data_IF_490144519072
#
_entry.id   IF_490144519072
#
_cell.length_a   1.000
_cell.length_b   1.000
_cell.length_c   1.000
_cell.angle_alpha   90.00
_cell.angle_beta   90.00
_cell.angle_gamma   90.00
#
_symmetry.space_group_name_H-M   'P 1'
#
loop_
_entity.id
_entity.type
_entity.pdbx_description
1 polymer ?
#
# COMPACT_ATOMS: atom_id res chain seq x y z
N UNK A 1 36.10 6.07 -21.47
CA UNK A 1 35.37 4.67 -21.05
C UNK A 1 33.86 5.36 -20.62
N UNK A 2 33.02 5.27 -21.82
CA UNK A 2 31.63 5.67 -22.02
C UNK A 2 30.57 4.64 -20.97
N UNK A 3 30.15 5.69 -20.14
CA UNK A 3 28.84 4.42 -18.91
C UNK A 3 28.09 3.42 -20.04
N UNK A 4 28.07 2.12 -20.16
CA UNK A 4 26.98 1.65 -20.52
C UNK A 4 25.92 2.08 -19.80
N UNK A 5 24.90 2.44 -20.64
CA UNK A 5 23.59 3.31 -20.56
C UNK A 5 22.75 2.10 -20.05
N UNK A 6 22.68 2.57 -18.52
CA UNK A 6 21.68 1.81 -17.73
C UNK A 6 19.99 1.86 -18.50
N UNK A 7 19.67 1.08 -19.30
CA UNK A 7 18.24 1.14 -19.87
C UNK A 7 17.09 0.95 -18.87
N UNK A 8 17.46 1.92 -17.55
CA UNK A 8 16.14 2.11 -16.88
C UNK A 8 15.04 1.95 -17.47
N UNK A 9 14.46 1.11 -17.71
CA UNK A 9 12.46 1.32 -18.13
C UNK A 9 11.56 2.32 -16.99
N UNK A 10 11.44 3.46 -16.63
CA UNK A 10 10.85 4.12 -16.15
C UNK A 10 8.99 3.34 -15.80
N UNK A 11 9.01 2.88 -14.48
CA UNK A 11 7.73 1.94 -14.44
C UNK A 11 6.33 3.14 -14.30
N UNK A 12 5.62 2.20 -14.25
CA UNK A 12 4.32 3.01 -14.00
C UNK A 12 3.46 2.79 -12.44
N UNK A 13 3.24 2.90 -11.74
CA UNK A 13 2.54 2.74 -10.58
C UNK A 13 1.38 3.06 -10.17
N UNK A 14 0.21 2.24 -10.50
CA UNK A 14 -1.44 2.64 -10.20
C UNK A 14 -1.84 3.22 -8.86
N UNK A 15 -1.60 4.63 -8.30
CA UNK A 15 -1.77 4.51 -7.21
C UNK A 15 -3.29 4.69 -6.48
N UNK A 16 -3.30 3.38 -5.51
CA UNK A 16 -4.74 3.42 -5.26
C UNK A 16 -5.33 2.62 -6.12
N UNK A 17 -4.60 1.72 -6.96
CA UNK A 17 -5.23 1.27 -8.07
C UNK A 17 -5.52 2.38 -9.38
N UNK A 18 -6.54 1.89 -10.14
CA UNK A 18 -6.70 2.93 -11.11
C UNK A 18 -8.08 4.25 -10.79
N UNK A 19 -7.49 4.59 -9.39
CA UNK A 19 -7.97 5.43 -8.53
C UNK A 19 -9.08 6.50 -9.65
N UNK A 20 -8.78 7.13 -10.34
CA UNK A 20 -9.05 7.82 -11.23
C UNK A 20 -10.24 7.53 -12.20
N UNK A 21 -10.64 6.07 -12.51
CA UNK A 21 -10.96 5.77 -13.47
C UNK A 21 -12.87 4.50 -12.37
N UNK A 22 -11.93 4.35 -11.23
CA UNK A 22 -12.66 3.32 -10.09
C UNK A 22 -12.07 3.73 -8.62
N UNK A 23 -12.96 3.19 -7.49
CA UNK A 23 -13.05 3.65 -6.12
C UNK A 23 -11.46 3.05 -5.59
N UNK A 24 -10.95 4.43 -5.14
CA UNK A 24 -9.44 3.93 -4.89
C UNK A 24 -9.71 3.02 -3.66
N UNK A 25 -8.27 2.30 -3.73
CA UNK A 25 -7.98 1.11 -2.86
C UNK A 25 -9.02 -0.23 -3.11
N UNK A 26 -9.65 -0.28 -3.96
CA UNK A 26 -10.67 -1.71 -4.35
C UNK A 26 -10.22 -2.53 -5.12
N UNK A 27 -10.87 -3.71 -5.03
CA UNK A 27 -10.70 -4.84 -5.98
C UNK A 27 -10.61 -4.60 -7.52
N UNK A 28 -11.67 -3.34 -7.75
CA UNK A 28 -12.31 -2.64 -9.23
C UNK A 28 -11.05 -1.86 -9.50
N UNK A 29 -10.63 -1.02 -8.53
CA UNK A 29 -8.96 -0.11 -8.85
C UNK A 29 -8.43 -1.27 -9.37
N UNK A 30 -7.88 -2.02 -8.71
CA UNK A 30 -6.74 -2.79 -8.90
C UNK A 30 -6.87 -3.51 -9.93
N UNK A 31 -8.04 -4.58 -11.02
CA UNK A 31 -8.12 -4.99 -11.67
C UNK A 31 -8.33 -4.11 -13.21
N UNK A 32 -8.71 -2.99 -12.58
CA UNK A 32 -8.74 -2.02 -13.74
C UNK A 32 -7.34 -1.76 -14.26
N UNK A 33 -6.06 -1.19 -13.25
CA UNK A 33 -4.91 -0.83 -13.52
C UNK A 33 -4.27 -2.11 -14.05
N UNK A 34 -4.54 -3.17 -13.21
CA UNK A 34 -3.88 -4.46 -14.28
C UNK A 34 -4.23 -4.62 -15.56
N UNK A 35 -5.31 -4.15 -15.78
CA UNK A 35 -6.27 -4.10 -17.39
C UNK A 35 -5.49 -2.81 -18.07
N UNK A 36 -5.14 -2.05 -17.83
CA UNK A 36 -4.41 -0.93 -18.19
C UNK A 36 -2.97 -0.73 -18.34
N UNK A 37 -2.56 -2.28 -18.25
CA UNK A 37 -0.66 -2.03 -18.35
C UNK A 37 -0.07 -1.45 -17.41
N UNK A 38 -0.70 -1.38 -16.31
CA UNK A 38 0.33 -0.65 -15.12
C UNK A 38 1.49 -1.60 -14.93
N UNK A 39 2.55 -1.22 -14.37
CA UNK A 39 3.60 -2.08 -14.27
C UNK A 39 3.63 -2.33 -12.70
N UNK A 40 2.89 -1.99 -11.94
CA UNK A 40 2.59 -2.19 -10.25
C UNK A 40 1.23 -0.98 -9.77
N UNK A 41 1.01 -1.26 -8.54
CA UNK A 41 -0.02 -0.90 -8.20
C UNK A 41 0.70 -0.58 -6.65
N UNK A 42 0.28 0.86 -6.07
CA UNK A 42 0.33 0.94 -4.70
C UNK A 42 -1.16 1.00 -3.97
N UNK A 43 -0.98 0.87 -2.68
CA UNK A 43 -1.97 0.77 -1.63
C UNK A 43 -1.57 0.91 -0.12
N UNK A 44 -2.88 1.24 0.35
CA UNK A 44 -2.97 1.50 1.83
C UNK A 44 -3.54 0.43 2.82
N UNK A 45 -2.38 0.34 3.68
CA UNK A 45 -2.98 -1.17 4.84
C UNK A 45 -3.09 -0.25 6.06
N UNK A 46 -4.25 -0.83 7.13
CA UNK A 46 -4.59 -0.46 8.31
C UNK A 46 -5.07 -1.62 9.13
N UNK A 47 -4.97 -1.66 10.11
CA UNK A 47 -5.98 -2.91 11.06
C UNK A 47 -6.88 -2.26 11.59
N UNK A 48 -8.02 -3.73 10.98
CA UNK A 48 -9.55 -3.33 11.77
C UNK A 48 -9.33 -3.82 13.21
N UNK A 49 -10.73 -3.58 13.90
CA UNK A 49 -10.90 -3.56 15.41
C UNK A 49 -10.48 -5.51 15.65
N UNK A 50 -10.88 -6.26 14.85
CA UNK A 50 -10.36 -7.75 14.78
C UNK A 50 -9.12 -8.15 14.21
N UNK A 51 -7.93 -7.25 13.92
CA UNK A 51 -6.33 -7.01 13.33
C UNK A 51 -6.15 -7.70 12.13
N UNK A 52 -7.61 -7.71 11.24
CA UNK A 52 -7.49 -7.88 9.54
C UNK A 52 -6.73 -7.05 8.92
N UNK A 53 -5.88 -7.22 8.20
CA UNK A 53 -5.20 -6.46 7.22
C UNK A 53 -5.83 -5.62 6.01
N UNK A 54 -6.72 -4.44 6.37
CA UNK A 54 -7.57 -4.00 5.04
C UNK A 54 -7.12 -2.86 4.55
N UNK A 55 -7.49 -2.79 3.45
CA UNK A 55 -6.75 -1.61 2.10
C UNK A 55 -8.29 -0.36 2.37
N UNK A 56 -7.10 0.29 2.75
CA UNK A 56 -7.94 1.97 2.72
C UNK A 56 -6.93 2.81 3.37
N UNK A 57 -6.50 4.15 2.63
CA UNK A 57 -6.33 5.11 2.73
C UNK A 57 -6.11 6.24 4.22
N UNK A 58 -7.51 6.58 4.41
CA UNK A 58 -7.86 7.48 5.59
C UNK A 58 -8.42 6.39 6.20
N UNK A 59 -7.54 7.17 7.71
CA UNK A 59 -8.04 6.04 9.09
C UNK A 59 -9.50 5.91 9.13
N UNK A 60 -10.09 7.24 8.83
CA UNK A 60 -11.67 7.31 8.97
C UNK A 60 -12.13 6.49 7.35
N UNK A 61 -13.49 5.66 7.35
CA UNK A 61 -14.43 5.16 5.96
C UNK A 61 -15.38 6.24 5.43
N UNK A 62 -15.22 7.87 6.16
CA UNK A 62 -16.68 8.76 5.70
C UNK A 62 -16.21 9.23 4.60
N UNK A 63 -14.96 9.17 3.62
CA UNK A 63 -14.76 10.02 2.72
C UNK A 63 -15.46 9.28 1.54
N UNK A 64 -15.15 8.21 1.45
CA UNK A 64 -14.65 6.86 0.63
C UNK A 64 -16.11 5.71 0.52
N UNK A 65 -16.81 5.65 1.60
CA UNK A 65 -17.70 4.85 1.30
C UNK A 65 -19.14 5.30 2.55
N UNK A 66 -20.08 4.48 2.50
CA UNK A 66 -21.97 5.18 3.12
C UNK A 66 -21.62 4.94 4.16
N UNK A 67 -20.68 4.74 5.30
CA UNK A 67 -20.27 4.23 6.96
C UNK A 67 -19.74 5.92 7.15
N UNK A 68 -19.38 5.70 8.27
CA UNK A 68 -18.97 6.32 9.34
C UNK A 68 -17.95 5.98 10.21
N UNK A 69 -17.08 6.70 10.90
CA UNK A 69 -16.24 6.31 12.29
C UNK A 69 -15.04 5.51 11.53
N UNK A 70 -13.72 5.57 12.37
CA UNK A 70 -12.48 4.93 12.24
C UNK A 70 -12.20 3.28 11.78
N UNK A 71 -11.38 3.28 11.26
CA UNK A 71 -11.25 1.85 10.36
C UNK A 71 -11.28 0.67 11.99
N UNK A 72 -10.05 1.29 12.43
CA UNK A 72 -9.65 0.57 13.74
C UNK A 72 -10.82 -0.25 14.92
N UNK A 73 -11.97 1.47 14.34
CA UNK A 73 -13.35 0.57 15.54
C UNK A 73 -14.22 -0.32 15.28
N UNK A 74 -14.23 -0.60 13.80
CA UNK A 74 -14.98 -1.90 13.38
C UNK A 74 -14.18 -3.02 13.09
N UNK A 75 -14.70 -4.44 13.04
CA UNK A 75 -14.40 -5.24 12.61
C UNK A 75 -14.44 -5.63 10.87
N UNK A 76 -13.86 -6.41 10.59
CA UNK A 76 -13.60 -6.34 9.10
C UNK A 76 -15.18 -6.85 8.54
N UNK A 77 -15.74 -7.40 9.38
CA UNK A 77 -17.64 -8.35 9.03
C UNK A 77 -18.11 -6.75 8.90
N UNK A 78 -17.52 -6.06 9.97
CA UNK A 78 -18.73 -4.30 9.54
C UNK A 78 -18.25 -3.93 8.36
N UNK A 79 -17.02 -3.48 8.20
CA UNK A 79 -16.52 -3.20 7.14
C UNK A 79 -17.17 -3.52 5.60
N UNK A 80 -17.14 -5.32 5.76
CA UNK A 80 -17.51 -5.88 4.26
C UNK A 80 -19.00 -5.24 4.04
N UNK A 81 -19.85 -5.08 5.21
CA UNK A 81 -21.27 -4.64 4.67
C UNK A 81 -21.61 -2.96 4.34
N UNK A 82 -20.05 -2.09 4.02
CA UNK A 82 -20.27 -1.26 3.59
C UNK A 82 -20.25 -0.65 2.35
N UNK A 83 -20.54 0.00 1.35
CA UNK A 83 -19.93 0.13 -0.10
C UNK A 83 -19.12 1.32 0.13
N UNK A 84 -17.77 0.87 -0.67
CA UNK A 84 -16.95 1.91 -0.54
C UNK A 84 -16.60 2.82 -2.16
N UNK A 85 -17.56 2.79 -2.64
CA UNK A 85 -18.00 3.82 -4.22
C UNK A 85 -18.44 5.42 -4.32
N UNK A 86 -18.47 5.85 -2.62
CA UNK A 86 -18.41 7.41 -2.48
C UNK A 86 -19.07 8.24 -3.55
N UNK A 87 -17.09 8.05 -4.21
CA UNK A 87 -17.13 9.00 -5.43
C UNK A 87 -17.19 8.36 -6.51
N UNK A 88 -17.44 7.08 -6.69
CA UNK A 88 -18.09 5.97 -8.17
C UNK A 88 -19.67 5.18 -7.54
N UNK A 89 -20.69 5.99 -8.11
CA UNK A 89 -21.72 5.27 -7.29
C UNK A 89 -22.07 4.43 -8.64
N UNK A 90 -22.00 4.24 -9.37
CA UNK A 90 -21.62 2.84 -10.49
C UNK A 90 -21.44 1.89 -10.20
N UNK A 91 -20.12 1.79 -9.45
CA UNK A 91 -19.74 0.27 -8.99
C UNK A 91 -20.41 0.23 -7.50
N UNK A 92 -21.35 -0.14 -7.77
CA UNK A 92 -22.58 -1.18 -6.35
C UNK A 92 -22.33 -1.76 -5.62
N UNK A 93 -21.13 -2.93 -5.88
CA UNK A 93 -20.70 -3.86 -4.96
C UNK A 93 -18.78 -3.33 -4.45
N UNK A 94 -18.76 -2.19 -4.95
CA UNK A 94 -17.61 -1.72 -4.10
C UNK A 94 -17.32 -2.05 -3.06
N UNK A 95 -16.27 -2.81 -2.27
CA UNK A 95 -16.34 -2.93 -0.59
C UNK A 95 -15.03 -2.78 -0.44
N UNK A 96 -14.19 -2.52 0.89
CA UNK A 96 -13.12 -2.48 1.59
C UNK A 96 -12.56 -4.25 1.22
N UNK A 97 -11.04 -3.99 0.23
CA UNK A 97 -10.28 -5.27 0.32
C UNK A 97 -9.79 -5.50 1.43
N UNK A 98 -9.47 -6.87 2.18
CA UNK A 98 -8.60 -7.40 2.73
C UNK A 98 -6.99 -7.50 1.72
N UNK A 99 -5.87 -6.91 2.30
CA UNK A 99 -4.75 -7.30 1.53
C UNK A 99 -4.44 -8.78 0.92
N UNK A 100 -5.31 -9.60 1.46
CA UNK A 100 -4.70 -11.41 0.71
C UNK A 100 -5.85 -10.93 -0.32
N UNK A 101 -6.97 -10.81 -0.55
CA UNK A 101 -7.77 -10.77 -1.50
C UNK A 101 -7.21 -9.89 -2.47
N UNK A 102 -6.67 -8.57 -2.39
CA UNK A 102 -5.64 -8.04 -3.26
C UNK A 102 -4.53 -8.73 -4.18
N UNK A 103 -3.92 -9.60 -3.03
CA UNK A 103 -2.41 -10.34 -3.27
C UNK A 103 -3.37 -11.60 -4.16
N UNK A 104 -4.58 -11.82 -3.82
CA UNK A 104 -5.19 -13.51 -4.73
C UNK A 104 -5.43 -12.52 -6.32
N UNK A 105 -6.33 -11.32 -5.97
CA UNK A 105 -6.57 -10.96 -7.69
C UNK A 105 -4.95 -10.64 -8.33
N UNK A 106 -4.02 -9.90 -7.58
CA UNK A 106 -2.70 -9.24 -8.56
C UNK A 106 -2.08 -10.77 -8.88
N UNK A 107 -2.04 -11.95 -8.14
CA UNK A 107 -0.73 -12.90 -8.20
C UNK A 107 -0.90 -13.15 -9.15
N UNK A 108 -2.20 -13.55 -10.33
CA UNK A 108 -1.56 -13.92 -11.67
C UNK A 108 -0.90 -12.99 -12.77
N UNK A 109 -0.80 -11.85 -12.10
CA UNK A 109 -0.54 -10.35 -13.33
C UNK A 109 0.94 -10.38 -13.20
N UNK A 110 1.64 -10.55 -12.42
CA UNK A 110 2.84 -9.97 -12.03
C UNK A 110 3.24 -8.77 -11.56
N UNK A 111 2.31 -8.07 -11.22
CA UNK A 111 2.81 -6.55 -11.14
C UNK A 111 3.43 -6.31 -9.73
N UNK A 112 4.17 -5.84 -9.94
CA UNK A 112 5.03 -5.05 -8.33
C UNK A 112 3.71 -4.37 -7.57
N UNK A 113 3.83 -4.71 -6.12
CA UNK A 113 2.64 -4.02 -5.35
C UNK A 113 3.65 -3.35 -3.88
N UNK A 114 3.19 -2.03 -4.39
CA UNK A 114 4.17 -1.15 -2.92
C UNK A 114 2.67 -1.29 -1.81
N UNK A 115 3.35 -1.28 -0.69
CA UNK A 115 2.47 -1.69 0.35
C UNK A 115 2.71 -0.43 1.39
N UNK A 116 1.78 0.67 1.23
CA UNK A 116 2.21 1.44 2.48
C UNK A 116 1.43 1.37 3.82
N UNK A 117 2.44 1.16 4.82
CA UNK A 117 1.68 0.98 5.88
C UNK A 117 1.51 2.16 6.59
N UNK A 118 -0.12 2.79 6.71
CA UNK A 118 -0.57 3.88 7.42
C UNK A 118 -0.25 3.77 9.03
N UNK A 119 0.68 3.76 9.95
CA UNK A 119 1.11 3.79 11.01
C UNK A 119 1.45 4.89 11.80
N UNK A 120 2.04 6.24 10.63
CA UNK A 120 1.67 7.35 11.67
C UNK A 120 1.27 8.35 12.42
N UNK A 121 -0.65 7.95 12.08
CA UNK A 121 -1.58 8.38 12.84
C UNK A 121 -2.52 7.69 14.10
N UNK A 122 -2.39 5.83 13.52
CA UNK A 122 -2.62 5.20 14.65
C UNK A 122 -1.50 4.07 14.59
N UNK A 123 -1.24 4.20 15.82
CA UNK A 123 0.16 3.15 15.80
C UNK A 123 -0.82 1.20 15.70
N UNK A 124 -0.83 0.82 14.89
CA UNK A 124 -0.97 -0.64 14.60
C UNK A 124 -0.24 -1.56 15.24
N UNK A 125 -0.16 -1.81 16.39
CA UNK A 125 0.67 -3.22 17.00
C UNK A 125 0.41 -4.25 15.98
N UNK A 126 1.88 -4.43 15.85
CA UNK A 126 2.10 -5.54 14.73
C UNK A 126 1.67 -6.06 13.58
N UNK A 127 1.23 -5.06 12.92
CA UNK A 127 1.26 -4.76 11.18
C UNK A 127 2.29 -5.08 10.70
N UNK A 128 3.25 -4.67 10.95
CA UNK A 128 4.46 -4.97 10.17
C UNK A 128 4.82 -6.71 9.85
N UNK A 129 4.78 -7.21 11.00
CA UNK A 129 4.83 -8.92 10.97
C UNK A 129 3.73 -9.40 10.66
N UNK A 130 2.28 -8.56 10.61
CA UNK A 130 1.12 -9.39 9.59
C UNK A 130 1.21 -9.06 8.48
N UNK A 131 1.75 -8.23 7.82
CA UNK A 131 2.06 -7.86 6.30
C UNK A 131 3.28 -8.72 5.99
N UNK A 132 4.60 -8.66 6.51
CA UNK A 132 5.11 -9.78 6.12
C UNK A 132 4.55 -11.78 6.03
N UNK A 133 4.43 -11.48 7.29
CA UNK A 133 3.85 -13.16 7.42
C UNK A 133 3.08 -13.44 6.18
N UNK A 134 1.55 -12.15 5.70
CA UNK A 134 1.16 -12.45 4.87
C UNK A 134 1.60 -12.52 3.57
N UNK A 135 2.52 -11.57 3.25
CA UNK A 135 3.13 -12.24 2.00
C UNK A 135 3.84 -12.65 1.45
N UNK A 136 4.66 -13.58 3.06
CA UNK A 136 5.41 -15.09 2.82
C UNK A 136 4.33 -15.68 2.52
N UNK A 137 3.27 -15.92 3.09
CA UNK A 137 2.18 -17.09 3.27
C UNK A 137 1.89 -17.09 1.49
N UNK A 138 1.76 -16.10 1.47
CA UNK A 138 0.85 -15.88 0.03
C UNK A 138 2.20 -16.33 -1.41
N UNK A 139 3.40 -16.45 -0.96
CA UNK A 139 4.29 -16.25 -2.15
C UNK A 139 4.45 -14.93 -2.99
N UNK A 140 4.26 -13.68 -1.99
CA UNK A 140 4.65 -12.53 -2.71
C UNK A 140 5.59 -11.64 -2.44
N UNK A 141 6.41 -12.16 -1.57
CA UNK A 141 7.65 -11.63 -0.85
C UNK A 141 8.13 -10.49 -2.27
N UNK A 142 8.71 -11.52 -3.02
CA UNK A 142 9.51 -11.08 -3.91
C UNK A 142 8.88 -9.70 -5.04
N UNK A 143 7.75 -9.14 -4.84
CA UNK A 143 7.04 -8.38 -5.57
C UNK A 143 6.52 -7.10 -4.94
N UNK A 144 6.58 -7.58 -3.43
CA UNK A 144 5.94 -6.45 -2.49
C UNK A 144 7.38 -5.57 -1.83
N UNK A 145 7.28 -4.39 -2.19
CA UNK A 145 7.28 -3.40 -1.60
C UNK A 145 6.75 -2.35 -0.38
N UNK A 146 7.17 -2.20 0.55
CA UNK A 146 6.46 -1.80 1.89
C UNK A 146 6.91 -0.39 2.10
N UNK A 147 6.22 0.68 1.95
CA UNK A 147 6.69 2.13 2.42
C UNK A 147 5.88 2.53 3.43
N UNK A 148 6.39 3.52 3.72
CA UNK A 148 5.22 4.26 4.95
C UNK A 148 6.21 5.93 5.21
N UNK A 149 5.49 6.84 5.76
CA UNK A 149 5.94 8.27 6.45
C UNK A 149 6.26 7.84 7.42
N UNK A 150 6.22 6.80 8.57
CA UNK A 150 6.18 6.84 9.56
C UNK A 150 7.42 5.74 9.66
N UNK A 151 8.44 6.17 9.30
CA UNK A 151 9.90 5.42 9.19
C UNK A 151 10.47 5.05 10.22
N UNK A 152 10.27 4.17 11.61
CA UNK A 152 10.20 3.93 12.66
C UNK A 152 9.64 2.23 12.35
N UNK A 153 8.63 2.24 11.72
CA UNK A 153 7.60 0.76 10.73
C UNK A 153 8.54 0.27 9.60
N UNK A 154 9.34 1.18 8.72
CA UNK A 154 10.61 0.91 7.88
C UNK A 154 11.82 0.49 8.08
N UNK A 155 12.34 0.63 9.64
CA UNK A 155 13.56 0.35 10.28
C UNK A 155 12.85 -1.67 10.81
N UNK A 156 11.79 -1.75 11.82
CA UNK A 156 11.33 -2.60 12.17
C UNK A 156 10.81 -4.31 11.10
N UNK A 157 10.40 -3.49 10.06
CA UNK A 157 10.45 -4.15 8.12
C UNK A 157 11.80 -4.86 8.84
N UNK A 158 12.79 -3.94 8.02
CA UNK A 158 14.06 -4.86 8.30
C UNK A 158 14.62 -5.26 9.11
N UNK A 159 14.37 -5.03 10.43
CA UNK A 159 14.98 -5.77 11.50
C UNK A 159 14.46 -7.09 11.38
N UNK A 160 13.05 -7.13 11.14
CA UNK A 160 12.19 -8.38 10.71
C UNK A 160 12.67 -9.61 9.81
N UNK A 161 12.76 -8.93 8.73
CA UNK A 161 13.33 -9.41 7.52
C UNK A 161 13.88 -8.67 6.70
N UNK A 162 15.64 -8.84 6.85
CA UNK A 162 16.44 -7.44 5.84
C UNK A 162 16.46 -7.72 4.45
N UNK A 163 15.92 -8.46 4.31
CA UNK A 163 15.54 -8.96 2.50
C UNK A 163 14.68 -8.41 1.83
N UNK A 164 13.53 -7.47 2.63
CA UNK A 164 12.29 -7.14 2.52
C UNK A 164 12.56 -5.40 1.44
N UNK A 165 11.77 -5.32 0.64
CA UNK A 165 12.22 -4.01 -0.60
C UNK A 165 11.45 -3.18 0.17
N UNK A 166 12.11 -1.45 1.31
CA UNK A 166 11.85 -1.00 1.58
C UNK A 166 11.43 0.71 0.68
N UNK A 167 10.58 1.79 0.95
CA UNK A 167 10.65 2.93 0.12
C UNK A 167 10.30 4.12 1.43
N UNK A 168 10.88 5.22 1.41
CA UNK A 168 10.30 6.01 2.63
C UNK A 168 9.87 7.06 2.06
N UNK A 169 8.65 7.47 2.24
CA UNK A 169 7.72 8.60 2.33
C UNK A 169 8.23 10.13 2.96
N UNK A 170 8.13 11.02 1.99
CA UNK A 170 8.20 11.92 2.68
C UNK A 170 7.83 13.15 1.74
N UNK A 171 7.17 13.87 2.57
CA UNK A 171 6.42 15.21 1.75
C UNK A 171 7.31 16.82 2.08
N UNK A 172 8.34 16.96 2.91
CA UNK A 172 8.79 18.17 3.04
C UNK A 172 10.48 17.99 2.20
N UNK A 173 10.58 19.09 2.03
CA UNK A 173 12.40 19.50 1.28
C UNK A 173 13.11 19.08 2.39
N UNK A 174 13.95 17.74 2.32
CA UNK A 174 14.83 17.59 3.54
C UNK A 174 16.34 17.67 2.51
N UNK A 175 17.44 18.52 3.02
CA UNK A 175 18.40 18.57 2.72
C UNK A 175 19.34 17.54 2.05
N UNK A 176 19.25 15.95 3.22
CA UNK A 176 19.78 15.08 2.83
C UNK A 176 19.23 13.83 2.69
N UNK A 177 17.87 13.93 1.99
CA UNK A 177 17.14 12.51 2.43
C UNK A 177 18.20 11.39 2.30
N UNK A 178 19.05 11.12 0.73
CA UNK A 178 19.37 10.25 0.45
C UNK A 178 20.30 9.51 1.51
N UNK A 179 21.15 10.32 2.35
CA UNK A 179 21.71 9.74 3.60
C UNK A 179 20.99 9.50 4.33
N UNK A 180 19.92 9.97 4.77
CA UNK A 180 19.09 9.50 6.15
C UNK A 180 18.82 7.87 5.57
N UNK A 181 17.99 8.50 4.39
CA UNK A 181 17.15 6.79 3.37
C UNK A 181 18.28 5.67 3.65
N UNK A 182 19.48 5.76 3.14
CA UNK A 182 20.66 4.78 2.89
C UNK A 182 21.44 4.46 4.11
N UNK A 183 21.77 5.17 5.28
CA UNK A 183 22.25 5.38 6.39
C UNK A 183 21.61 4.95 7.87
N UNK A 184 20.83 5.72 7.96
CA UNK A 184 19.73 5.87 9.28
C UNK A 184 18.81 4.86 9.17
N UNK A 185 17.39 4.93 8.18
CA UNK A 185 16.16 3.94 7.82
C UNK A 185 16.81 2.83 7.19
N UNK A 186 17.93 3.00 5.88
CA UNK A 186 18.35 1.21 5.32
C UNK A 186 17.08 1.19 4.54
N UNK A 187 16.49 1.89 3.85
CA UNK A 187 15.81 1.83 2.90
C UNK A 187 16.44 1.63 1.06
N UNK A 188 15.54 0.90 0.48
CA UNK A 188 15.91 0.75 -0.84
C UNK A 188 15.81 1.99 -1.85
N UNK A 189 14.62 2.66 -1.46
CA UNK A 189 14.21 3.45 -2.24
C UNK A 189 13.60 4.50 -1.21
N UNK A 190 13.57 5.55 -2.20
CA UNK A 190 13.33 6.69 -1.65
C UNK A 190 11.28 7.08 -2.76
N UNK A 191 10.59 7.80 -1.62
CA UNK A 191 9.20 8.22 -2.53
C UNK A 191 8.88 9.44 -1.77
N UNK A 192 9.64 10.37 -2.69
CA UNK A 192 9.27 12.17 -2.40
C UNK A 192 8.13 12.21 -2.84
N UNK A 193 6.91 13.02 -2.28
CA UNK A 193 5.70 13.80 -2.84
C UNK A 193 6.18 14.64 -3.65
N UNK A 194 5.13 14.52 -4.64
CA UNK A 194 5.09 15.26 -5.99
C UNK A 194 4.21 16.54 -5.84
N UNK A 195 4.40 17.57 -5.42
CA UNK A 195 3.75 19.01 -5.24
C UNK A 195 3.47 19.94 -6.85
#
# INVERSE_FOLDING_TARGET
>A
MISEGWDMKTQVWAHRGASAYAPENTLEAFKLAAGQGADGVELDVQLSRDNELVVAHDETIDRVSNGSGYIKDHTLRELKKLRFNRLFPEYRDAAIPTLREVYELLKPTGLVINVELKTGIVPYEGIEERALCLASEMGMGNRVIYSSFHHPSLVKLKMLDASVKTGLLYSDGWIDAASYGRYTARVDALHPALY
#
